data_IF_879213282217
#
_entry.id   IF_879213282217
#
_cell.length_a   1.000
_cell.length_b   1.000
_cell.length_c   1.000
_cell.angle_alpha   90.00
_cell.angle_beta   90.00
_cell.angle_gamma   90.00
#
_symmetry.space_group_name_H-M   'P 1'
#
loop_
_entity.id
_entity.type
_entity.pdbx_description
1 polymer ?
#
# COMPACT_ATOMS: atom_id res chain seq x y z
N UNK A 1 -1.53 -32.99 25.71
CA UNK A 1 -2.96 -31.90 25.28
C UNK A 1 -2.54 -30.66 24.29
N UNK A 2 -3.05 -31.13 23.32
CA UNK A 2 -2.24 -29.96 21.95
C UNK A 2 -3.72 -30.07 21.39
N UNK A 3 -5.03 -30.36 21.08
CA UNK A 3 -5.89 -30.39 20.40
C UNK A 3 -6.48 -29.12 20.72
N UNK A 4 -6.88 -28.64 21.95
CA UNK A 4 -7.63 -27.71 22.55
C UNK A 4 -7.73 -26.33 22.03
N UNK A 5 -6.34 -26.11 21.42
CA UNK A 5 -5.76 -24.71 20.75
C UNK A 5 -5.88 -24.64 19.16
N UNK A 6 -5.69 -25.58 18.65
CA UNK A 6 -6.20 -25.68 17.05
C UNK A 6 -7.50 -25.78 16.85
N UNK A 7 -8.84 -25.72 18.04
CA UNK A 7 -10.14 -26.09 17.54
C UNK A 7 -10.70 -24.64 17.27
N UNK A 8 -10.04 -23.39 18.61
CA UNK A 8 -10.04 -22.01 18.78
C UNK A 8 -9.59 -21.21 17.61
N UNK A 9 -8.87 -21.53 17.18
CA UNK A 9 -8.35 -21.15 15.91
C UNK A 9 -8.88 -21.05 14.33
N UNK A 10 -9.42 -22.69 14.69
CA UNK A 10 -10.11 -22.74 13.05
C UNK A 10 -11.58 -22.19 13.41
N UNK A 11 -11.72 -21.81 14.73
CA UNK A 11 -13.46 -21.21 14.87
C UNK A 11 -13.23 -19.87 14.80
N UNK A 12 -11.90 -19.27 14.80
CA UNK A 12 -11.93 -17.88 14.67
C UNK A 12 -11.70 -17.72 13.32
N UNK A 13 -11.24 -18.17 12.37
CA UNK A 13 -11.47 -17.99 11.07
C UNK A 13 -12.39 -18.84 9.96
N UNK A 14 -13.21 -19.03 10.45
CA UNK A 14 -14.54 -19.32 10.31
C UNK A 14 -15.51 -18.30 10.67
N UNK A 15 -15.33 -18.16 11.79
CA UNK A 15 -15.72 -16.07 12.10
C UNK A 15 -15.96 -15.31 11.37
N UNK A 16 -14.04 -15.24 10.96
CA UNK A 16 -13.43 -14.10 9.75
C UNK A 16 -14.33 -14.28 8.29
N UNK A 17 -14.34 -15.89 8.18
CA UNK A 17 -14.93 -15.92 6.72
C UNK A 17 -16.25 -15.64 7.19
N UNK A 18 -17.15 -16.35 7.85
CA UNK A 18 -18.44 -15.66 8.44
C UNK A 18 -18.74 -14.32 8.37
N UNK A 19 -18.33 -13.09 8.63
CA UNK A 19 -18.01 -12.11 8.76
C UNK A 19 -17.54 -11.60 7.10
N UNK A 20 -16.96 -12.04 7.01
CA UNK A 20 -16.29 -11.33 5.51
C UNK A 20 -17.37 -11.56 4.62
N UNK A 21 -17.82 -12.90 4.23
CA UNK A 21 -19.83 -13.58 3.58
C UNK A 21 -20.61 -12.59 3.68
N UNK A 22 -20.84 -12.56 5.02
CA UNK A 22 -22.14 -11.69 5.25
C UNK A 22 -22.18 -10.30 5.12
N UNK A 23 -20.44 -9.58 5.62
CA UNK A 23 -20.63 -8.47 4.74
C UNK A 23 -20.47 -8.05 3.43
N UNK A 24 -20.11 -9.27 2.43
CA UNK A 24 -19.97 -8.88 0.99
C UNK A 24 -21.48 -8.84 0.48
N UNK A 25 -22.13 -10.15 1.54
CA UNK A 25 -23.64 -9.93 1.00
C UNK A 25 -24.49 -8.72 0.93
N UNK A 26 -24.15 -8.30 2.28
CA UNK A 26 -24.74 -7.13 2.65
C UNK A 26 -24.46 -5.78 1.68
N UNK A 27 -23.31 -6.01 1.55
CA UNK A 27 -22.81 -4.64 0.51
C UNK A 27 -23.21 -5.03 -1.09
N UNK A 28 -23.56 -5.90 -1.35
CA UNK A 28 -24.19 -6.59 -2.74
C UNK A 28 -25.60 -6.15 -2.59
N UNK A 29 -26.76 -6.07 -1.33
CA UNK A 29 -27.88 -5.66 -1.39
C UNK A 29 -28.10 -4.21 -1.42
N UNK A 30 -29.51 -4.31 -1.85
CA UNK A 30 -29.85 -2.82 -2.39
C UNK A 30 -29.43 -2.18 -0.95
N UNK A 31 -29.61 -2.38 0.00
CA UNK A 31 -29.68 -1.81 0.93
C UNK A 31 -28.55 -1.10 1.43
N UNK A 32 -27.39 -1.47 0.79
CA UNK A 32 -26.30 -0.54 1.61
C UNK A 32 -25.82 1.04 0.62
N UNK A 33 -26.83 0.80 -0.25
CA UNK A 33 -27.01 1.89 -0.48
C UNK A 33 -28.18 3.51 -0.12
N UNK A 34 -28.29 2.89 1.33
CA UNK A 34 -29.14 3.34 2.08
C UNK A 34 -28.07 4.74 2.90
N UNK A 35 -26.95 4.35 2.61
CA UNK A 35 -25.64 4.56 3.76
C UNK A 35 -24.56 4.48 2.80
N UNK A 36 -24.18 5.68 1.69
CA UNK A 36 -22.67 5.15 0.83
C UNK A 36 -21.71 5.28 1.78
N UNK A 37 -21.68 5.83 2.97
CA UNK A 37 -20.45 6.23 3.78
C UNK A 37 -19.95 5.16 4.82
N UNK A 38 -21.10 4.64 5.20
CA UNK A 38 -20.64 3.35 6.27
C UNK A 38 -20.29 2.15 5.16
N UNK A 39 -21.06 2.06 4.17
CA UNK A 39 -20.62 0.93 3.54
C UNK A 39 -19.06 1.00 2.35
N UNK A 40 -18.79 2.41 2.29
CA UNK A 40 -17.24 2.23 2.13
C UNK A 40 -16.23 2.03 3.09
N UNK A 41 -16.60 2.61 4.71
CA UNK A 41 -15.75 2.08 5.57
C UNK A 41 -15.80 1.17 5.32
N UNK A 42 -16.73 0.16 5.82
CA UNK A 42 -17.27 -1.26 6.15
C UNK A 42 -16.42 -1.97 5.00
N UNK A 43 -16.23 -1.62 3.68
CA UNK A 43 -15.55 -2.13 2.55
C UNK A 43 -13.68 -1.92 2.35
N UNK A 44 -13.45 -0.62 2.88
CA UNK A 44 -11.76 -0.45 3.19
C UNK A 44 -11.77 -1.48 3.84
N UNK A 45 -12.17 -1.23 5.41
CA UNK A 45 -12.02 -2.17 7.00
C UNK A 45 -11.94 -3.56 6.31
N UNK A 46 -12.99 -4.46 5.47
CA UNK A 46 -13.35 -5.68 4.92
C UNK A 46 -11.61 -6.04 3.99
N UNK A 47 -11.18 -5.21 3.37
CA UNK A 47 -9.87 -4.86 2.16
C UNK A 47 -9.02 -5.82 3.19
N UNK A 48 -8.73 -4.47 4.25
CA UNK A 48 -7.73 -4.53 5.05
C UNK A 48 -7.72 -5.96 6.13
N UNK A 49 -8.88 -6.39 6.06
CA UNK A 49 -8.91 -7.66 7.19
C UNK A 49 -8.22 -8.72 5.58
N UNK A 50 -9.09 -8.68 4.51
CA UNK A 50 -8.90 -10.18 3.84
C UNK A 50 -7.47 -9.81 3.31
N UNK A 51 -7.09 -8.34 3.50
CA UNK A 51 -5.02 -8.07 2.98
C UNK A 51 -4.54 -9.09 4.29
N UNK A 52 -4.76 -8.94 5.64
CA UNK A 52 -4.44 -9.42 6.75
C UNK A 52 -4.02 -11.08 6.53
N UNK A 53 -5.31 -11.67 6.19
CA UNK A 53 -5.73 -12.97 6.31
C UNK A 53 -4.91 -13.76 5.01
N UNK A 54 -4.42 -13.17 3.68
CA UNK A 54 -4.53 -13.44 2.66
C UNK A 54 -5.77 -13.71 1.91
N UNK A 55 -6.63 -13.32 2.01
CA UNK A 55 -7.70 -13.19 1.15
C UNK A 55 -7.39 -12.54 -0.26
N UNK A 56 -8.03 -12.83 -1.55
CA UNK A 56 -7.84 -11.44 -2.51
C UNK A 56 -9.15 -10.82 -2.15
N UNK A 57 -8.51 -9.38 -2.29
CA UNK A 57 -9.51 -8.25 -1.68
C UNK A 57 -9.36 -7.59 -3.23
N UNK A 58 -8.79 -7.32 -3.77
CA UNK A 58 -7.99 -6.12 -4.60
C UNK A 58 -9.46 -5.46 -5.60
N UNK A 59 -10.13 -6.72 -6.34
CA UNK A 59 -11.11 -6.18 -6.73
C UNK A 59 -12.02 -5.99 -6.59
N UNK A 60 -12.40 -5.83 -5.34
CA UNK A 60 -13.00 -4.61 -4.79
C UNK A 60 -13.23 -2.77 -4.84
N UNK A 61 -11.98 -2.95 -4.72
CA UNK A 61 -11.50 -1.64 -5.41
C UNK A 61 -12.42 -0.66 -6.28
N UNK A 62 -12.65 -1.30 -7.26
CA UNK A 62 -13.42 -0.38 -8.42
C UNK A 62 -14.87 0.06 -7.80
N UNK A 63 -15.36 -0.52 -6.95
CA UNK A 63 -16.65 -0.74 -6.28
C UNK A 63 -16.65 0.56 -5.54
N UNK A 64 -15.92 0.11 -4.47
CA UNK A 64 -15.43 1.50 -3.00
C UNK A 64 -15.49 2.82 -3.63
N UNK A 65 -14.24 2.67 -4.96
CA UNK A 65 -14.19 3.76 -5.52
C UNK A 65 -15.29 5.09 -5.85
N UNK A 66 -16.05 3.94 -6.71
CA UNK A 66 -17.48 4.15 -7.10
C UNK A 66 -18.33 4.87 -6.35
N UNK A 67 -18.61 4.05 -5.18
CA UNK A 67 -18.99 4.65 -3.89
C UNK A 67 -18.84 6.15 -3.42
N UNK A 68 -17.28 6.07 -3.27
CA UNK A 68 -16.88 6.98 -2.48
C UNK A 68 -17.16 8.68 -3.45
N UNK A 69 -17.10 8.60 -5.07
CA UNK A 69 -17.32 9.50 -5.95
C UNK A 69 -18.78 9.84 -5.91
N UNK A 70 -19.40 8.80 -5.49
CA UNK A 70 -20.91 8.93 -5.45
C UNK A 70 -21.72 9.84 -4.57
N UNK A 71 -20.75 10.04 -2.97
CA UNK A 71 -20.55 10.93 -2.20
C UNK A 71 -21.12 12.63 -2.42
N UNK A 72 -22.25 12.70 -1.98
CA UNK A 72 -22.45 14.02 -2.09
C UNK A 72 -21.20 14.90 -0.69
N UNK A 73 -20.45 15.94 -1.58
CA UNK A 73 -19.95 17.12 -1.53
C UNK A 73 -20.58 17.92 -0.41
N UNK A 74 -20.27 17.19 1.06
CA UNK A 74 -21.30 17.85 1.90
C UNK A 74 -20.38 19.28 2.49
N UNK A 75 -20.61 20.21 1.84
CA UNK A 75 -19.74 21.56 2.54
C UNK A 75 -20.64 22.15 3.47
N UNK A 76 -20.86 20.97 4.48
CA UNK A 76 -21.12 21.67 5.98
C UNK A 76 -20.20 21.22 6.89
N UNK A 77 -19.21 22.13 7.42
CA UNK A 77 -18.19 22.49 8.14
C UNK A 77 -18.76 21.85 9.40
N UNK A 78 -19.63 21.33 9.90
CA UNK A 78 -19.92 20.76 11.28
C UNK A 78 -19.82 19.51 11.74
N UNK A 79 -18.36 19.76 11.99
CA UNK A 79 -17.94 18.08 12.88
C UNK A 79 -17.73 16.85 11.99
N UNK A 80 -17.49 16.93 10.82
CA UNK A 80 -16.69 16.22 10.35
C UNK A 80 -15.33 15.62 11.18
N UNK A 81 -14.63 14.94 11.93
CA UNK A 81 -13.67 14.41 11.90
C UNK A 81 -12.61 14.00 10.55
N UNK A 82 -11.44 15.40 10.62
CA UNK A 82 -10.90 14.74 9.06
C UNK A 82 -10.71 13.58 8.85
N UNK A 83 -10.92 12.82 9.66
CA UNK A 83 -10.79 11.14 9.11
C UNK A 83 -11.64 10.94 7.88
N UNK A 84 -12.73 11.49 8.27
CA UNK A 84 -13.81 11.14 7.37
C UNK A 84 -13.94 11.65 5.92
N UNK A 85 -13.19 13.03 5.86
CA UNK A 85 -13.17 13.39 4.61
C UNK A 85 -13.12 12.19 3.49
N UNK A 86 -13.83 12.95 2.13
CA UNK A 86 -13.68 11.97 0.82
C UNK A 86 -12.14 12.41 0.65
N UNK A 87 -11.47 13.40 0.81
CA UNK A 87 -10.04 13.28 0.03
C UNK A 87 -9.06 12.06 1.21
N UNK A 88 -9.43 11.80 2.74
CA UNK A 88 -8.51 10.88 2.97
C UNK A 88 -9.09 9.71 2.77
N UNK A 89 -10.43 9.39 2.74
CA UNK A 89 -11.26 7.90 1.89
C UNK A 89 -10.26 7.69 0.48
N UNK A 90 -9.79 8.53 -0.43
CA UNK A 90 -9.21 8.19 -1.53
C UNK A 90 -7.74 8.32 -1.27
N UNK A 91 -6.94 9.07 -0.44
CA UNK A 91 -5.61 8.77 -0.19
C UNK A 91 -5.43 7.02 0.79
N UNK A 92 -6.37 6.66 1.56
CA UNK A 92 -6.37 5.30 1.80
C UNK A 92 -6.87 3.95 0.75
N UNK A 93 -7.57 4.78 0.20
CA UNK A 93 -7.96 4.11 -1.07
C UNK A 93 -6.80 3.55 -2.23
N UNK A 94 -6.30 5.60 -2.70
CA UNK A 94 -5.22 4.96 -3.19
C UNK A 94 -3.89 4.20 -2.85
N UNK A 95 -3.50 4.04 -1.77
CA UNK A 95 -2.77 3.35 -0.80
C UNK A 95 -2.81 1.84 -1.41
N UNK A 96 -3.99 1.79 -0.91
CA UNK A 96 -4.35 -0.04 -1.35
C UNK A 96 -4.72 -0.23 -2.75
N UNK A 97 -4.23 0.79 -3.55
CA UNK A 97 -4.67 0.55 -5.02
C UNK A 97 -3.26 0.08 -5.96
N UNK A 98 -2.07 1.08 -5.39
CA UNK A 98 -0.39 0.80 -6.77
C UNK A 98 -0.55 -0.58 -6.25
N UNK A 99 -0.37 -1.44 -7.38
CA UNK A 99 0.30 -2.70 -7.62
C UNK A 99 1.52 -2.85 -7.55
N UNK A 100 2.54 -2.06 -7.76
CA UNK A 100 4.14 -2.09 -7.25
C UNK A 100 4.27 -2.39 -5.86
N UNK A 101 3.09 -1.84 -4.97
CA UNK A 101 3.57 -1.72 -3.50
C UNK A 101 2.49 -3.38 -2.97
N UNK A 102 1.74 -3.75 -3.47
CA UNK A 102 0.77 -4.91 -3.15
C UNK A 102 0.82 -6.23 -3.82
N UNK A 103 1.67 -6.65 -2.69
CA UNK A 103 2.32 -8.28 -3.14
C UNK A 103 1.10 -9.34 -3.37
N UNK A 104 1.07 -9.87 -4.85
CA UNK A 104 0.22 -10.61 -4.81
C UNK A 104 -1.33 -10.46 -5.29
N UNK A 105 -0.77 -8.80 -5.83
CA UNK A 105 -2.28 -8.35 -6.32
C UNK A 105 -2.98 -9.56 -7.77
N UNK A 106 -4.47 -9.84 -7.97
CA UNK A 106 -4.86 -10.33 -8.99
C UNK A 106 -5.67 -9.29 -9.80
N UNK A 107 -5.95 -8.54 -9.38
CA UNK A 107 -6.99 -7.66 -10.07
C UNK A 107 -6.38 -6.56 -11.05
N UNK A 108 -6.39 -5.69 -12.09
CA UNK A 108 -5.82 -5.04 -12.57
C UNK A 108 -6.13 -3.61 -11.61
N UNK A 109 -4.91 -2.68 -11.81
CA UNK A 109 -4.69 -1.09 -10.39
C UNK A 109 -5.82 -0.59 -11.53
N UNK A 110 -6.62 0.76 -11.04
CA UNK A 110 -7.08 1.55 -11.03
C UNK A 110 -6.64 2.83 -10.72
N UNK A 111 -5.52 3.13 -10.54
CA UNK A 111 -4.27 4.17 -10.16
C UNK A 111 -4.93 5.23 -9.50
N UNK A 112 -5.98 4.91 -8.67
CA UNK A 112 -6.75 6.04 -7.34
C UNK A 112 -5.84 6.84 -7.16
N UNK A 113 -5.01 6.32 -6.79
CA UNK A 113 -3.30 7.69 -6.25
C UNK A 113 -3.06 8.68 -7.14
N UNK A 114 -2.57 8.27 -8.18
CA UNK A 114 -2.29 8.98 -9.65
C UNK A 114 -3.70 9.64 -9.75
N UNK A 115 -4.79 9.53 -9.78
CA UNK A 115 -5.74 10.01 -10.33
C UNK A 115 -6.50 11.06 -9.52
N UNK A 116 -6.15 11.39 -7.86
CA UNK A 116 -7.38 11.53 -7.17
C UNK A 116 -6.16 12.48 -5.90
N UNK A 117 -4.84 11.73 -5.92
CA UNK A 117 -4.64 11.81 -5.09
C UNK A 117 -3.21 12.82 -5.00
N UNK A 118 -2.32 12.24 -6.32
CA UNK A 118 -1.03 13.39 -6.99
C UNK A 118 -1.02 15.04 -7.09
N UNK A 119 0.42 15.72 -6.57
CA UNK A 119 0.07 16.97 -6.96
C UNK A 119 0.00 17.81 -5.31
N UNK A 120 0.52 16.82 -4.22
CA UNK A 120 0.34 17.47 -3.06
C UNK A 120 1.74 16.79 -2.21
N UNK A 121 1.81 17.98 -1.31
CA UNK A 121 3.13 18.24 -0.59
C UNK A 121 3.03 17.45 1.08
N UNK A 122 4.42 17.57 1.52
CA UNK A 122 4.38 17.05 2.90
C UNK A 122 4.48 15.53 2.95
N UNK A 123 4.17 14.82 4.24
CA UNK A 123 4.44 13.70 4.60
C UNK A 123 2.84 13.19 4.73
N UNK A 124 2.62 11.90 4.07
CA UNK A 124 1.31 11.49 4.33
C UNK A 124 1.74 10.38 6.20
N UNK A 125 0.33 10.95 6.59
CA UNK A 125 0.02 10.29 7.82
C UNK A 125 0.13 8.77 8.17
N UNK A 126 -0.24 8.34 7.14
CA UNK A 126 0.00 6.79 8.01
C UNK A 126 1.11 6.24 7.02
N UNK A 127 1.91 6.51 6.20
CA UNK A 127 2.71 5.53 5.83
C UNK A 127 4.40 6.28 6.10
N UNK A 128 3.96 7.82 6.57
CA UNK A 128 5.19 8.30 6.81
C UNK A 128 6.30 8.56 5.91
N UNK A 129 5.51 8.76 4.62
CA UNK A 129 6.29 9.01 3.22
C UNK A 129 6.15 10.20 2.76
N UNK A 130 6.51 10.88 2.06
CA UNK A 130 6.74 12.04 1.21
C UNK A 130 5.32 12.13 0.29
N UNK A 131 4.39 12.76 0.10
CA UNK A 131 4.01 12.59 -0.91
C UNK A 131 4.21 12.81 -1.98
N UNK A 132 5.18 13.23 -2.37
CA UNK A 132 5.81 13.23 -3.72
C UNK A 132 6.47 12.25 -3.85
N UNK A 133 6.88 11.27 -3.19
CA UNK A 133 7.34 9.75 -3.19
C UNK A 133 6.21 9.00 -3.63
N UNK A 134 5.09 8.95 -3.05
CA UNK A 134 3.97 8.37 -3.25
C UNK A 134 3.24 8.54 -4.59
N UNK A 135 3.96 9.54 -5.33
CA UNK A 135 3.16 10.08 -6.31
C UNK A 135 4.29 9.61 -7.82
N UNK A 136 5.41 9.53 -7.51
CA UNK A 136 6.53 8.71 -8.41
C UNK A 136 6.10 7.13 -8.27
N UNK A 137 5.70 6.96 -6.75
CA UNK A 137 5.77 5.63 -6.98
C UNK A 137 3.85 5.07 -7.58
N UNK A 138 3.19 6.03 -7.37
CA UNK A 138 1.71 5.52 -8.24
C UNK A 138 2.05 5.88 -9.67
N UNK A 139 3.03 6.73 -10.57
CA UNK A 139 3.09 6.86 -11.82
C UNK A 139 4.50 5.01 -12.36
N UNK A 140 4.73 5.01 -11.57
CA UNK A 140 5.27 3.99 -11.44
C UNK A 140 4.56 2.69 -11.69
N UNK A 141 3.33 2.63 -10.80
CA UNK A 141 2.34 1.57 -10.83
C UNK A 141 1.25 1.71 -12.73
N UNK A 142 1.38 2.83 -13.27
CA UNK A 142 1.27 3.05 -14.44
C UNK A 142 2.17 2.92 -15.45
N UNK A 143 3.49 2.41 -14.81
CA UNK A 143 4.84 1.74 -16.09
C UNK A 143 5.34 2.81 -16.60
N UNK A 144 4.96 4.47 -16.00
CA UNK A 144 6.00 5.54 -16.24
C UNK A 144 7.19 5.58 -16.00
N UNK A 145 7.86 5.85 -16.89
CA UNK A 145 9.46 6.02 -16.51
C UNK A 145 9.76 7.51 -15.34
N UNK A 146 10.22 7.15 -14.25
CA UNK A 146 9.94 8.12 -13.27
C UNK A 146 11.69 8.22 -12.51
N UNK A 147 12.26 7.34 -13.58
CA UNK A 147 14.05 7.25 -12.34
C UNK A 147 14.59 8.11 -12.66
N UNK A 148 14.05 9.43 -12.80
CA UNK A 148 15.54 10.88 -12.91
C UNK A 148 14.81 11.98 -11.37
N UNK A 149 13.53 11.45 -11.44
CA UNK A 149 13.13 12.25 -10.48
C UNK A 149 13.04 11.29 -9.14
N UNK A 150 13.45 9.94 -9.37
CA UNK A 150 13.34 9.39 -7.94
C UNK A 150 15.50 9.24 -7.39
N UNK A 151 15.75 9.66 -9.00
CA UNK A 151 17.27 9.54 -8.38
C UNK A 151 17.76 11.19 -7.75
N UNK A 152 16.99 11.98 -8.19
CA UNK A 152 16.74 13.42 -7.69
C UNK A 152 16.92 13.47 -6.18
N UNK A 153 15.62 12.35 -6.44
CA UNK A 153 14.94 12.42 -4.77
C UNK A 153 16.00 11.91 -3.57
N UNK A 154 16.89 10.98 -3.88
CA UNK A 154 17.86 9.93 -3.36
C UNK A 154 19.02 11.11 -3.41
N UNK A 155 19.21 11.95 -4.32
CA UNK A 155 20.59 12.56 -4.21
C UNK A 155 19.98 13.92 -2.88
N UNK A 156 19.31 14.07 -3.08
CA UNK A 156 18.47 15.34 -1.99
C UNK A 156 18.29 14.67 -0.50
N UNK A 157 18.02 13.84 -0.21
CA UNK A 157 17.81 13.08 1.06
C UNK A 157 19.66 13.38 1.92
N UNK A 158 19.34 13.05 3.53
CA UNK A 158 20.78 13.46 3.86
C UNK A 158 21.64 12.09 3.84
N UNK A 159 22.95 11.89 3.27
CA UNK A 159 23.70 10.99 3.25
C UNK A 159 23.04 9.63 4.17
N UNK A 160 23.58 8.51 4.49
CA UNK A 160 23.25 7.34 5.68
C UNK A 160 23.57 7.73 6.96
N UNK A 161 22.25 7.90 7.30
CA UNK A 161 22.54 8.92 8.78
C UNK A 161 22.03 8.16 10.10
N UNK A 162 21.65 8.04 11.19
CA UNK A 162 20.78 7.35 12.13
C UNK A 162 19.29 8.12 12.01
N UNK A 163 19.02 8.70 11.28
CA UNK A 163 17.57 9.19 10.86
C UNK A 163 16.97 7.79 10.28
N UNK A 164 15.99 7.17 11.09
CA UNK A 164 15.38 6.15 10.91
C UNK A 164 14.68 6.09 9.25
N UNK A 165 13.71 7.92 9.37
CA UNK A 165 12.69 8.42 8.38
C UNK A 165 13.39 8.38 7.20
N UNK A 166 14.43 9.16 7.09
CA UNK A 166 15.71 9.61 5.74
C UNK A 166 16.22 8.03 5.21
N UNK A 167 16.56 6.87 6.24
CA UNK A 167 16.36 5.57 5.43
C UNK A 167 15.31 4.92 5.25
N UNK A 168 14.11 4.98 5.51
CA UNK A 168 12.62 4.52 5.52
C UNK A 168 12.74 4.74 4.40
N UNK A 169 12.62 6.61 3.68
CA UNK A 169 12.40 7.25 2.08
C UNK A 169 13.42 6.25 1.37
N UNK A 170 14.86 6.22 1.49
CA UNK A 170 16.12 6.00 0.71
C UNK A 170 15.62 4.11 0.57
N UNK A 171 15.14 3.68 1.21
CA UNK A 171 14.73 2.28 0.99
C UNK A 171 13.77 2.06 0.21
N UNK A 172 12.47 3.05 0.09
CA UNK A 172 11.35 3.09 -0.84
C UNK A 172 11.80 4.09 -2.32
N UNK A 173 12.91 4.86 -2.11
CA UNK A 173 13.02 4.94 -3.74
C UNK A 173 13.77 4.03 -3.99
N UNK A 174 15.16 3.37 -3.68
CA UNK A 174 15.87 2.22 -4.06
C UNK A 174 15.20 1.14 -4.74
N UNK A 175 13.61 0.91 -3.96
CA UNK A 175 13.23 -0.17 -3.90
C UNK A 175 12.54 0.26 -5.29
N UNK A 176 11.49 1.13 -5.38
CA UNK A 176 10.87 1.93 -6.78
C UNK A 176 11.96 2.11 -8.37
N UNK A 177 13.26 2.67 -8.09
CA UNK A 177 13.92 2.31 -9.11
C UNK A 177 14.52 0.93 -9.13
N UNK A 178 14.16 -0.36 -8.02
CA UNK A 178 14.36 -1.37 -8.68
C UNK A 178 13.65 -2.15 -9.78
N UNK A 179 11.83 -1.74 -9.02
CA UNK A 179 11.19 -1.84 -10.06
C UNK A 179 10.83 -1.15 -11.19
N UNK A 180 11.67 0.40 -11.82
CA UNK A 180 11.50 0.74 -12.64
C UNK A 180 12.64 -0.85 -13.92
N UNK A 181 13.44 -1.36 -13.08
CA UNK A 181 14.37 -1.80 -13.85
C UNK A 181 13.27 -3.38 -14.24
N UNK A 182 13.04 -3.73 -13.75
CA UNK A 182 12.16 -4.98 -14.10
C UNK A 182 10.56 -4.42 -15.31
N UNK A 183 10.29 -3.35 -15.10
CA UNK A 183 8.56 -3.01 -15.46
C UNK A 183 9.00 -1.96 -16.65
N UNK A 184 9.89 -1.40 -16.83
CA UNK A 184 9.88 0.08 -17.49
C UNK A 184 11.19 0.30 -18.40
N UNK A 185 11.86 0.05 -17.92
CA UNK A 185 13.36 0.03 -18.85
C UNK A 185 14.86 -0.81 -17.82
N UNK A 186 15.69 -1.05 -18.65
CA UNK A 186 17.15 -1.45 -17.75
C UNK A 186 17.96 -0.20 -17.29
N UNK A 187 17.78 -0.51 -15.63
CA UNK A 187 18.31 0.39 -14.78
C UNK A 187 19.99 0.06 -15.02
N UNK A 188 20.78 0.84 -14.82
CA UNK A 188 22.54 1.25 -15.03
C UNK A 188 23.12 0.24 -13.35
N UNK A 189 23.64 -0.03 -13.47
CA UNK A 189 24.19 -0.69 -12.09
C UNK A 189 23.63 -1.35 -11.22
N UNK A 190 22.40 -2.13 -11.77
CA UNK A 190 21.20 -3.00 -11.02
C UNK A 190 21.98 -3.76 -10.00
N UNK A 191 23.53 -4.51 -9.59
CA UNK A 191 24.04 -5.25 -9.06
C UNK A 191 24.05 -4.35 -7.67
N UNK A 192 24.78 -3.05 -8.36
CA UNK A 192 25.02 -2.14 -6.63
C UNK A 192 23.66 -1.64 -6.48
N UNK A 193 22.25 -1.76 -6.67
CA UNK A 193 21.24 -1.15 -6.31
C UNK A 193 20.08 -2.50 -5.41
N UNK A 194 20.64 -3.33 -6.22
CA UNK A 194 20.04 -4.21 -5.51
C UNK A 194 20.94 -5.06 -4.35
N UNK A 195 22.45 -4.48 -4.24
CA UNK A 195 23.19 -4.48 -2.83
C UNK A 195 22.90 -3.56 -1.59
N UNK A 196 22.75 -2.28 -2.23
CA UNK A 196 22.21 -0.91 -1.38
C UNK A 196 20.75 -0.99 -0.96
N UNK A 197 19.95 -2.11 -1.75
CA UNK A 197 18.63 -2.06 -1.03
C UNK A 197 18.46 -2.67 0.01
N UNK A 198 19.71 -3.94 -0.25
CA UNK A 198 19.57 -5.51 0.59
C UNK A 198 20.47 -4.95 1.68
N UNK A 199 21.30 -4.14 1.81
CA UNK A 199 21.77 -3.33 2.65
C UNK A 199 20.70 -2.51 3.75
N UNK A 200 20.20 -1.74 2.86
CA UNK A 200 19.37 -0.99 3.56
C UNK A 200 18.07 -1.83 4.60
N UNK A 201 17.45 -2.79 3.71
CA UNK A 201 16.41 -3.30 4.40
C UNK A 201 17.10 -4.39 5.51
N UNK A 202 18.17 -4.90 5.93
CA UNK A 202 19.30 -5.63 6.61
C UNK A 202 18.68 -3.94 7.77
N UNK A 203 19.61 -3.12 7.86
CA UNK A 203 19.86 -2.14 8.38
C UNK A 203 18.44 -1.77 8.98
N UNK A 204 17.62 -1.30 8.62
CA UNK A 204 16.06 -0.99 8.99
C UNK A 204 15.51 -2.21 9.69
N UNK A 205 15.69 -3.10 8.97
CA UNK A 205 15.07 -4.37 9.98
C UNK A 205 15.89 -4.50 11.57
N UNK A 206 17.25 -4.31 11.65
CA UNK A 206 18.10 -4.22 13.12
C UNK A 206 17.51 -3.02 13.45
N UNK A 207 17.29 -1.67 13.05
CA UNK A 207 16.96 -0.68 14.12
C UNK A 207 15.53 -0.77 14.48
N UNK A 208 14.43 -1.96 13.74
CA UNK A 208 12.89 -1.67 14.17
C UNK A 208 12.33 -2.52 14.99
N UNK A 209 11.57 -2.23 15.75
CA UNK A 209 10.70 -3.15 16.97
C UNK A 209 9.47 -3.68 16.17
N UNK A 210 9.22 -4.79 16.56
CA UNK A 210 8.57 -6.07 15.27
C UNK A 210 7.26 -5.25 14.77
N UNK A 211 6.41 -3.87 15.37
CA UNK A 211 5.49 -3.30 14.69
C UNK A 211 5.50 -3.14 13.78
N UNK A 212 7.06 -1.85 13.28
CA UNK A 212 7.07 -1.16 12.12
C UNK A 212 7.52 -2.22 10.89
N UNK A 213 7.98 -3.43 11.25
CA UNK A 213 8.55 -4.51 10.14
C UNK A 213 7.63 -4.34 8.81
N UNK A 214 6.72 -3.75 8.93
CA UNK A 214 5.61 -3.83 7.77
C UNK A 214 6.12 -3.15 6.60
N UNK A 215 6.97 -1.82 6.80
CA UNK A 215 7.59 -0.74 6.14
C UNK A 215 8.24 -1.40 4.91
N UNK A 216 9.18 -2.44 5.44
CA UNK A 216 10.06 -3.35 4.93
C UNK A 216 9.40 -4.64 3.94
N UNK A 217 7.98 -4.87 3.66
CA UNK A 217 7.67 -6.11 3.12
C UNK A 217 7.85 -5.57 1.72
N UNK A 218 7.58 -4.41 1.07
CA UNK A 218 7.73 -4.46 -0.63
C UNK A 218 9.25 -4.34 -0.91
N UNK A 219 9.65 -3.39 -0.02
CA UNK A 219 11.35 -3.78 -0.33
C UNK A 219 11.77 -4.99 -0.10
N UNK A 220 11.84 -5.56 0.83
CA UNK A 220 12.00 -7.39 0.71
C UNK A 220 11.93 -8.05 -0.05
N UNK A 221 10.24 -7.81 -0.95
CA UNK A 221 10.16 -9.04 -1.85
C UNK A 221 10.66 -8.46 -2.68
N UNK A 222 10.94 -6.95 -3.67
CA UNK A 222 11.40 -6.66 -4.86
C UNK A 222 12.97 -7.15 -4.52
N UNK A 223 13.54 -7.09 -3.86
CA UNK A 223 15.29 -7.80 -3.28
C UNK A 223 14.94 -9.35 -3.66
N UNK A 224 13.85 -10.00 -3.09
CA UNK A 224 13.63 -11.05 -2.78
C UNK A 224 13.47 -12.19 -4.25
N UNK A 225 13.37 -11.11 -5.63
CA UNK A 225 12.78 -11.37 -6.45
C UNK A 225 14.15 -11.34 -7.05
N UNK A 226 14.77 -10.59 -6.96
CA UNK A 226 16.06 -10.37 -7.81
C UNK A 226 17.52 -11.44 -7.25
N UNK A 227 17.47 -12.44 -6.09
CA UNK A 227 17.91 -12.56 -5.28
C UNK A 227 17.89 -14.05 -6.00
N UNK A 228 16.92 -14.41 -5.76
CA UNK A 228 16.24 -15.76 -6.39
C UNK A 228 17.11 -16.20 -8.11
N UNK A 229 16.58 -15.17 -8.67
CA UNK A 229 17.21 -15.35 -10.20
C UNK A 229 18.66 -15.49 -10.16
N UNK A 230 19.53 -14.86 -9.56
CA UNK A 230 21.14 -15.12 -9.40
C UNK A 230 21.89 -16.68 -9.23
N UNK A 231 20.89 -17.63 -8.39
CA UNK A 231 20.89 -19.18 -8.73
C UNK A 231 20.60 -20.04 -9.04
N UNK A 232 19.68 -19.69 -10.39
CA UNK A 232 19.53 -20.16 -11.42
C UNK A 232 20.69 -20.42 -12.35
#
# INVERSE_FOLDING_TARGET
MALHVQCCRVSSLASVDRAITETMHFLTSPSANSNPKVSVFTMILLSQISMRAGYTWTHQLPRILSLLLALPDNVSAAVETDACSQLNLLEILGRLDMDVWIVGRRSEAVHIWATYCSGREGIEKTTGLPRPLLDLIARLSRNEDVADELQELLLGLPPESDDYASNVHRCFILTALLQLHSRVRPMPGVDLLIKNLLDMVRRLHAATDARHQRVLIWPAYVVGCYVREVKD
#
